data_IF_632604843059
#
_entry.id   IF_632604843059
#
_cell.length_a   1.000
_cell.length_b   1.000
_cell.length_c   1.000
_cell.angle_alpha   90.00
_cell.angle_beta   90.00
_cell.angle_gamma   90.00
#
_symmetry.space_group_name_H-M   'P 1'
#
loop_
_entity.id
_entity.type
_entity.pdbx_description
1 polymer ?
#
# COMPACT_ATOMS: atom_id res chain seq x y z
N UNK A 1 6.38 7.34 -15.39
CA UNK A 1 6.47 6.53 -13.99
C UNK A 1 4.79 7.37 -13.74
N UNK A 2 4.43 8.57 -13.75
CA UNK A 2 3.39 9.41 -12.95
C UNK A 2 1.79 9.61 -14.55
N UNK A 3 2.70 9.19 -15.52
CA UNK A 3 1.92 9.00 -16.73
C UNK A 3 0.49 8.20 -16.78
N UNK A 4 -0.77 8.44 -16.79
CA UNK A 4 -1.95 8.19 -16.51
C UNK A 4 -1.58 6.53 -17.36
N UNK A 5 -1.84 6.48 -18.58
CA UNK A 5 -1.39 5.57 -19.24
C UNK A 5 -0.78 4.49 -19.17
N UNK A 6 0.33 4.63 -18.25
CA UNK A 6 1.09 3.64 -17.55
C UNK A 6 0.48 2.99 -16.22
N UNK A 7 -0.48 2.65 -16.33
CA UNK A 7 -1.07 1.54 -15.28
C UNK A 7 0.15 0.47 -14.40
N UNK A 8 0.69 1.00 -13.36
CA UNK A 8 1.55 0.47 -12.58
C UNK A 8 1.40 -0.54 -11.44
N UNK A 9 1.12 -1.72 -11.38
CA UNK A 9 1.04 -2.16 -9.69
C UNK A 9 1.93 -2.02 -9.16
N UNK A 10 1.61 -1.38 -7.72
CA UNK A 10 2.00 -0.92 -6.64
C UNK A 10 1.76 -1.88 -5.23
N UNK A 11 2.88 -1.99 -4.98
CA UNK A 11 2.55 -3.07 -3.64
C UNK A 11 2.78 -2.03 -2.29
N UNK A 12 1.26 -2.43 -0.85
CA UNK A 12 1.32 -1.16 -0.02
C UNK A 12 1.68 -2.18 1.06
N UNK A 13 2.54 -2.50 2.04
CA UNK A 13 2.41 -3.10 2.98
C UNK A 13 1.78 -2.02 4.48
N UNK A 14 0.59 -2.28 4.86
CA UNK A 14 -0.24 -1.37 5.96
C UNK A 14 -0.34 -2.18 7.14
N UNK A 15 -0.01 -1.75 7.79
CA UNK A 15 -0.48 -1.57 8.97
C UNK A 15 -1.68 -0.58 9.73
N UNK A 16 -2.76 -1.38 10.08
CA UNK A 16 -4.44 -0.89 10.24
C UNK A 16 -4.76 -1.10 11.65
N UNK A 17 -5.06 -0.40 12.33
CA UNK A 17 -5.51 -0.42 13.81
C UNK A 17 -6.85 -1.92 13.85
N UNK A 18 -6.48 -2.50 14.69
CA UNK A 18 -7.97 -3.47 14.94
C UNK A 18 -7.55 -5.05 14.04
N UNK A 19 -8.17 -6.23 13.97
CA UNK A 19 -7.74 -7.23 13.85
C UNK A 19 -8.84 -7.12 12.75
N UNK A 20 -8.48 -6.96 11.44
CA UNK A 20 -8.83 -6.69 10.14
C UNK A 20 -9.83 -8.08 9.69
N UNK A 21 -10.88 -8.41 9.30
CA UNK A 21 -12.00 -9.35 8.75
C UNK A 21 -11.44 -9.49 7.53
N UNK A 22 -12.16 -10.68 7.32
CA UNK A 22 -12.59 -11.01 5.33
C UNK A 22 -13.76 -9.79 4.59
N UNK A 23 -14.38 -9.79 5.56
CA UNK A 23 -15.57 -8.76 5.16
C UNK A 23 -14.82 -7.60 4.43
N UNK A 24 -13.92 -7.03 5.35
CA UNK A 24 -13.41 -5.56 5.10
C UNK A 24 -12.09 -5.86 3.68
N UNK A 25 -11.87 -7.08 3.86
CA UNK A 25 -10.75 -7.50 2.85
C UNK A 25 -11.28 -7.50 1.63
N UNK A 26 -12.82 -8.13 1.13
CA UNK A 26 -13.93 -8.13 0.25
C UNK A 26 -14.18 -6.42 -0.14
N UNK A 27 -14.52 -6.26 0.83
CA UNK A 27 -14.84 -4.81 0.58
C UNK A 27 -13.55 -4.12 -0.45
N UNK A 28 -11.97 -3.64 0.51
CA UNK A 28 -10.82 -3.27 -0.04
C UNK A 28 -10.79 -3.79 -1.63
N UNK A 29 -10.66 -5.66 -1.83
CA UNK A 29 -10.70 -5.90 -3.17
C UNK A 29 -11.71 -5.65 -4.20
N UNK A 30 -13.26 -5.12 -4.13
CA UNK A 30 -13.90 -4.94 -5.19
C UNK A 30 -13.92 -3.34 -5.03
N UNK A 31 -13.47 -2.62 -4.36
CA UNK A 31 -13.25 -1.07 -4.49
C UNK A 31 -14.39 -0.74 -3.69
N UNK A 32 -13.83 0.43 -3.04
CA UNK A 32 -15.13 1.49 -1.45
C UNK A 32 -14.99 2.55 -2.58
N UNK A 33 -16.21 3.54 -1.78
CA UNK A 33 -15.77 4.61 -1.80
C UNK A 33 -15.30 5.66 -0.60
N UNK A 34 -14.64 6.62 -1.20
CA UNK A 34 -13.28 7.42 -0.87
C UNK A 34 -13.61 8.71 -1.15
N UNK A 35 -13.39 9.63 -0.24
CA UNK A 35 -13.47 11.07 -0.92
C UNK A 35 -11.89 11.75 -1.51
N UNK A 36 -12.37 11.92 -2.20
CA UNK A 36 -10.90 12.52 -3.48
C UNK A 36 -11.29 13.75 -3.90
N UNK A 37 -10.45 15.00 -3.39
CA UNK A 37 -10.63 16.12 -3.57
C UNK A 37 -11.81 16.79 -3.41
N UNK A 38 -13.04 16.48 -2.35
CA UNK A 38 -14.22 16.83 -2.01
C UNK A 38 -15.48 15.81 -2.27
N UNK A 39 -14.98 15.23 -3.47
CA UNK A 39 -16.01 14.32 -4.01
C UNK A 39 -15.90 12.96 -3.74
N UNK A 40 -17.09 11.84 -3.94
CA UNK A 40 -16.93 11.08 -3.74
C UNK A 40 -16.53 10.12 -4.85
N UNK A 41 -15.70 9.14 -4.34
CA UNK A 41 -15.24 8.42 -5.45
C UNK A 41 -15.13 7.34 -4.98
N UNK A 42 -15.16 5.69 -6.56
CA UNK A 42 -14.85 4.48 -6.00
C UNK A 42 -14.02 4.24 -6.61
N UNK A 43 -12.84 3.22 -5.66
CA UNK A 43 -11.75 2.77 -6.11
C UNK A 43 -11.87 1.83 -7.11
N UNK A 44 -10.90 1.51 -8.12
CA UNK A 44 -10.43 0.33 -9.12
C UNK A 44 -10.65 -0.75 -7.60
N UNK A 45 -10.94 -1.96 -8.32
CA UNK A 45 -10.68 -3.52 -7.85
C UNK A 45 -9.58 -3.30 -7.11
N UNK A 46 -8.75 -3.81 -6.13
CA UNK A 46 -7.67 -4.29 -5.49
C UNK A 46 -7.22 -5.67 -5.51
N UNK A 47 -6.12 -5.59 -4.78
CA UNK A 47 -6.03 -7.25 -4.25
C UNK A 47 -5.59 -6.97 -2.54
N UNK A 48 -6.41 -7.63 -1.70
CA UNK A 48 -6.40 -7.50 -0.80
C UNK A 48 -5.86 -8.70 -0.02
N UNK A 49 -4.85 -8.71 1.19
CA UNK A 49 -4.66 -9.92 2.12
C UNK A 49 -4.25 -10.00 3.58
N UNK A 50 -4.36 -10.39 4.50
CA UNK A 50 -3.55 -10.30 5.56
C UNK A 50 -2.08 -10.82 5.20
N UNK A 51 -1.13 -10.17 5.82
CA UNK A 51 0.46 -10.50 5.68
C UNK A 51 0.07 -11.69 7.52
N UNK A 52 0.57 -12.79 6.87
CA UNK A 52 0.57 -13.81 8.15
C UNK A 52 1.79 -13.95 8.97
N UNK A 53 2.79 -14.20 7.74
CA UNK A 53 4.37 -13.96 7.52
C UNK A 53 5.07 -12.76 8.73
N UNK A 54 5.86 -12.99 9.43
CA UNK A 54 6.80 -12.01 10.11
C UNK A 54 7.65 -11.56 8.87
N UNK A 55 7.27 -10.02 8.89
CA UNK A 55 7.55 -9.36 7.97
C UNK A 55 9.02 -8.15 8.94
N UNK A 56 9.81 -8.55 7.83
CA UNK A 56 11.16 -7.56 8.73
C UNK A 56 10.97 -6.30 7.76
N UNK A 57 10.80 -5.43 8.55
CA UNK A 57 10.92 -3.54 8.50
C UNK A 57 11.74 -3.19 9.69
N UNK A 58 12.25 -2.10 9.17
CA UNK A 58 13.13 -1.15 9.58
C UNK A 58 11.99 -0.27 11.21
N UNK A 59 12.55 -0.14 11.95
CA UNK A 59 11.77 0.63 12.91
C UNK A 59 11.90 2.43 12.45
N UNK A 60 10.52 2.64 13.10
CA UNK A 60 9.98 4.09 12.96
C UNK A 60 10.53 5.10 13.76
N UNK A 61 11.44 6.07 13.88
CA UNK A 61 11.61 6.83 14.75
C UNK A 61 11.01 8.19 13.90
N UNK A 62 9.85 8.96 14.52
CA UNK A 62 9.70 8.87 16.10
C UNK A 62 8.92 7.66 15.53
N UNK A 63 8.08 6.88 16.62
CA UNK A 63 7.45 6.01 16.52
C UNK A 63 6.14 5.94 16.25
N UNK A 64 5.33 5.45 15.46
CA UNK A 64 3.87 5.34 15.01
C UNK A 64 2.94 5.89 16.51
N UNK A 65 1.97 6.62 16.86
CA UNK A 65 0.87 6.87 17.54
C UNK A 65 0.17 5.52 17.35
N UNK A 66 -0.24 4.92 18.89
CA UNK A 66 -1.43 3.75 18.49
C UNK A 66 -1.62 3.57 20.15
N UNK A 67 -3.01 2.99 20.08
CA UNK A 67 -3.51 2.52 21.43
C UNK A 67 -3.09 1.11 21.96
N UNK A 68 -1.98 1.37 23.14
CA UNK A 68 -1.43 -0.14 23.77
C UNK A 68 -2.51 -0.91 23.72
N UNK A 69 -3.80 -1.27 23.69
CA UNK A 69 -4.78 -2.15 24.08
C UNK A 69 -5.21 -2.47 22.94
N UNK A 70 -5.39 -1.92 21.54
CA UNK A 70 -5.70 -2.24 20.74
C UNK A 70 -5.26 -3.03 19.71
N UNK A 71 -5.46 -4.26 18.83
CA UNK A 71 -4.70 -5.04 18.40
C UNK A 71 -4.31 -4.47 16.64
N UNK A 72 -3.33 -4.62 15.80
CA UNK A 72 -3.20 -4.23 14.93
C UNK A 72 -2.51 -5.43 13.96
N UNK A 73 -3.08 -5.01 12.68
CA UNK A 73 -3.26 -6.40 11.93
C UNK A 73 -2.16 -5.86 10.64
N UNK A 74 -1.09 -6.30 9.88
CA UNK A 74 -0.57 -6.47 8.53
C UNK A 74 -1.57 -7.03 7.34
N UNK A 75 -1.43 -5.76 6.67
CA UNK A 75 -2.01 -6.55 5.39
C UNK A 75 -1.19 -5.48 4.04
N UNK A 76 -1.47 -6.78 2.63
CA UNK A 76 -0.79 -6.27 1.48
C UNK A 76 -2.03 -5.92 0.87
N UNK A 77 -1.84 -4.46 0.29
CA UNK A 77 -3.02 -4.19 -0.75
C UNK A 77 -1.73 -3.87 -2.22
N UNK A 78 -2.80 -4.33 -3.50
CA UNK A 78 -1.73 -4.14 -4.56
C UNK A 78 -2.96 -3.25 -5.08
N UNK A 79 -2.30 -2.28 -6.02
CA UNK A 79 -3.62 -1.20 -6.62
C UNK A 79 -2.28 -0.57 -7.77
N UNK A 80 -2.99 -0.64 -8.66
CA UNK A 80 -2.46 0.05 -10.26
C UNK A 80 -3.39 1.22 -10.55
N UNK A 81 -3.78 2.21 -9.73
CA UNK A 81 -4.19 3.55 -9.61
C UNK A 81 -3.58 4.16 -7.99
N UNK A 82 -3.55 5.38 -8.06
CA UNK A 82 -3.06 6.47 -6.76
C UNK A 82 -4.08 7.25 -6.75
N UNK A 83 -4.77 7.71 -6.17
CA UNK A 83 -5.30 9.02 -5.95
C UNK A 83 -4.80 9.25 -4.50
N UNK A 84 -5.52 10.58 -4.07
CA UNK A 84 -4.41 11.84 -3.00
C UNK A 84 -4.92 10.71 -1.63
N UNK A 85 -3.62 10.13 -1.04
CA UNK A 85 -4.25 9.32 0.30
C UNK A 85 -5.15 7.95 0.01
N UNK A 86 -4.82 7.71 -0.87
CA UNK A 86 -5.97 6.46 -1.61
C UNK A 86 -5.87 5.62 -0.34
N UNK A 87 -4.92 4.43 -0.31
CA UNK A 87 -4.85 3.50 0.41
C UNK A 87 -5.71 3.94 1.97
N UNK A 88 -4.80 4.97 2.77
CA UNK A 88 -5.49 5.31 4.15
C UNK A 88 -6.47 5.86 3.98
N UNK A 89 -7.61 6.49 3.20
CA UNK A 89 -8.61 6.77 2.80
C UNK A 89 -9.87 5.16 2.80
N UNK A 90 -9.13 4.36 2.11
CA UNK A 90 -9.74 3.00 1.36
C UNK A 90 -10.13 2.40 3.24
N UNK A 91 -8.69 2.34 3.63
CA UNK A 91 -8.86 1.18 5.07
C UNK A 91 -9.68 1.93 6.34
N UNK A 92 -9.76 3.46 6.33
CA UNK A 92 -10.71 4.18 7.11
C UNK A 92 -12.15 3.66 6.91
N UNK A 93 -12.16 3.98 5.64
CA UNK A 93 -13.64 3.38 4.91
C UNK A 93 -14.26 2.16 5.65
N UNK A 94 -13.11 1.17 5.47
CA UNK A 94 -13.86 -0.41 5.95
C UNK A 94 -14.04 -0.74 7.57
N UNK A 95 -13.70 0.62 8.35
CA UNK A 95 -13.61 0.70 9.95
C UNK A 95 -11.89 0.46 10.16
N UNK A 96 -10.79 -0.21 9.87
CA UNK A 96 -9.64 -0.32 9.69
C UNK A 96 -8.35 1.14 9.65
N UNK A 97 -8.72 1.98 10.29
CA UNK A 97 -7.10 3.35 10.01
C UNK A 97 -6.39 2.89 9.78
N UNK A 98 -5.37 3.45 8.44
CA UNK A 98 -4.11 2.85 8.89
C UNK A 98 -3.32 3.59 9.49
N UNK A 99 -2.34 3.06 10.42
CA UNK A 99 -1.04 3.18 11.43
C UNK A 99 0.40 3.51 10.79
N UNK A 100 0.45 2.73 10.06
CA UNK A 100 1.96 2.42 9.01
C UNK A 100 1.37 2.09 7.48
N UNK A 101 2.35 3.02 6.69
CA UNK A 101 2.15 2.62 5.28
C UNK A 101 3.69 2.78 4.80
N UNK A 102 3.97 1.46 4.02
CA UNK A 102 5.25 1.33 3.12
C UNK A 102 4.65 0.86 2.03
N UNK A 103 5.03 1.67 0.69
CA UNK A 103 5.16 1.09 -0.59
C UNK A 103 6.27 0.26 -1.11
N UNK A 104 5.91 -1.37 -0.76
CA UNK A 104 7.09 -1.83 -0.81
C UNK A 104 7.45 -2.28 -2.10
N UNK A 105 6.54 -2.07 -3.09
CA UNK A 105 7.29 -2.48 -4.64
C UNK A 105 6.62 -1.36 -5.48
N UNK A 106 7.17 -1.47 -6.76
CA UNK A 106 6.34 -0.49 -8.37
C UNK A 106 7.10 -1.71 -8.62
N UNK A 107 6.10 -2.02 -9.57
CA UNK A 107 6.27 -3.75 -10.69
C UNK A 107 7.24 -4.59 -9.99
N UNK A 108 8.40 -4.95 -10.91
CA UNK A 108 9.45 -5.50 -10.22
C UNK A 108 10.58 -5.08 -9.83
N UNK A 109 10.10 -3.80 -9.06
CA UNK A 109 11.25 -2.65 -8.18
C UNK A 109 10.97 -3.00 -6.86
N UNK A 110 11.24 -3.27 -5.81
CA UNK A 110 11.13 -3.96 -4.58
C UNK A 110 12.19 -3.38 -3.69
N UNK A 111 11.74 -2.49 -1.98
CA UNK A 111 12.26 -2.03 -1.48
C UNK A 111 13.41 -2.97 -1.07
N UNK A 112 13.24 -4.42 -0.40
CA UNK A 112 14.21 -5.35 -0.61
C UNK A 112 15.07 -4.91 0.96
N UNK A 113 16.25 -5.06 0.92
CA UNK A 113 17.07 -4.72 1.80
C UNK A 113 17.37 -3.16 2.70
N UNK A 114 16.85 -1.93 1.25
CA UNK A 114 17.00 -0.69 1.63
C UNK A 114 16.34 -0.11 3.19
N UNK A 115 17.67 0.39 4.17
CA UNK A 115 16.74 1.21 5.10
C UNK A 115 16.34 2.39 4.58
N UNK A 116 15.66 3.03 5.60
CA UNK A 116 14.97 4.50 5.29
C UNK A 116 15.48 5.53 5.03
N UNK A 117 15.94 6.10 4.27
CA UNK A 117 16.67 7.03 3.82
C UNK A 117 17.87 6.57 2.63
N UNK A 118 18.08 5.78 2.45
CA UNK A 118 19.12 5.14 1.70
C UNK A 118 18.59 5.00 0.28
N UNK A 119 19.27 4.83 -0.59
CA UNK A 119 19.27 5.17 -2.36
C UNK A 119 19.90 4.08 -2.84
N UNK A 120 19.26 3.59 -3.98
CA UNK A 120 20.20 2.73 -4.95
C UNK A 120 19.98 3.82 -6.31
N UNK A 121 21.07 3.60 -7.38
CA UNK A 121 21.16 4.50 -8.50
C UNK A 121 20.65 2.93 -9.51
N UNK A 122 20.19 3.03 -10.39
CA UNK A 122 19.50 2.23 -11.50
C UNK A 122 19.62 2.61 -12.90
N UNK A 123 20.76 2.10 -13.49
CA UNK A 123 21.01 1.92 -15.25
C UNK A 123 19.49 2.00 -15.59
N UNK A 124 19.17 3.67 -16.35
CA UNK A 124 18.20 3.68 -17.01
C UNK A 124 17.40 2.28 -18.11
N UNK A 125 18.07 1.60 -18.29
CA UNK A 125 18.17 0.15 -19.22
C UNK A 125 17.44 -1.10 -18.42
N UNK A 126 18.09 -0.84 -16.81
CA UNK A 126 17.84 -1.70 -15.60
C UNK A 126 16.08 -1.27 -15.14
N UNK A 127 15.97 0.03 -15.66
CA UNK A 127 14.96 0.71 -14.51
C UNK A 127 13.98 0.38 -15.66
N UNK A 128 13.92 0.61 -16.91
CA UNK A 128 13.00 0.41 -18.13
C UNK A 128 12.82 -1.10 -17.88
N UNK A 129 13.30 -1.86 -17.97
CA UNK A 129 13.03 -3.44 -18.22
C UNK A 129 11.96 -3.86 -16.55
N UNK A 130 12.32 -3.39 -15.41
CA UNK A 130 11.92 -3.35 -14.15
C UNK A 130 10.80 -2.90 -14.25
N UNK A 131 10.48 -1.49 -14.89
CA UNK A 131 9.06 -0.84 -15.04
C UNK A 131 8.10 -1.30 -15.57
N UNK A 132 8.55 -1.98 -16.69
CA UNK A 132 7.80 -2.78 -18.20
C UNK A 132 8.20 -4.04 -18.95
N UNK A 133 8.15 -4.91 -17.70
CA UNK A 133 8.63 -6.37 -17.67
C UNK A 133 8.12 -7.16 -18.89
N UNK A 134 6.68 -6.63 -19.51
CA UNK A 134 5.68 -7.36 -20.78
C UNK A 134 6.45 -6.46 -22.13
N UNK A 135 7.11 -5.61 -21.94
CA UNK A 135 7.75 -5.05 -23.24
C UNK A 135 9.39 -4.71 -23.24
#
# INVERSE_FOLDING_TARGET
>A
LLHPTHTHEREYWVQVEGTINTNALEQLSNGVTINVNGQPYTTQKAKASIITEQIIIPERNPPIRFRKNVPTSWIKLLLTEGKNRQVRKMTAATGFPTLRLIRYRIETITLNNLQPGEMIELSQKSMYKKLFPEK
#
